data_IF_392274283244
#
_entry.id   IF_392274283244
#
_cell.length_a   1.000
_cell.length_b   1.000
_cell.length_c   1.000
_cell.angle_alpha   90.00
_cell.angle_beta   90.00
_cell.angle_gamma   90.00
#
_symmetry.space_group_name_H-M   'P 1'
#
loop_
_entity.id
_entity.type
_entity.pdbx_description
1 polymer ?
#
# COMPACT_ATOMS: atom_id res chain seq x y z
N UNK A 1 21.66 -38.56 -8.85
CA UNK A 1 21.90 -37.15 -7.97
C UNK A 1 21.74 -36.23 -8.81
N UNK A 2 19.97 -35.35 -9.29
CA UNK A 2 20.40 -34.52 -10.46
C UNK A 2 20.39 -33.45 -9.04
N UNK A 3 21.89 -32.97 -9.22
CA UNK A 3 22.14 -31.35 -8.64
C UNK A 3 21.18 -30.46 -9.28
N UNK A 4 19.82 -29.93 -8.04
CA UNK A 4 19.45 -28.95 -8.49
C UNK A 4 20.46 -28.04 -8.60
N UNK A 5 20.49 -27.09 -9.77
CA UNK A 5 21.51 -26.12 -9.02
C UNK A 5 20.46 -24.67 -9.14
N UNK A 6 20.55 -24.35 -7.94
CA UNK A 6 19.56 -23.03 -7.39
C UNK A 6 19.84 -21.64 -8.49
N UNK A 7 18.52 -21.23 -9.13
CA UNK A 7 18.76 -20.46 -10.00
C UNK A 7 19.18 -19.60 -9.48
N UNK A 8 19.86 -18.44 -10.19
CA UNK A 8 20.28 -17.41 -9.89
C UNK A 8 19.63 -16.14 -9.70
N UNK A 9 20.00 -15.23 -8.89
CA UNK A 9 19.41 -14.16 -8.63
C UNK A 9 18.76 -13.10 -9.66
N UNK A 10 17.75 -12.95 -9.90
CA UNK A 10 17.14 -12.35 -11.15
C UNK A 10 17.13 -12.99 -12.25
N UNK A 11 17.15 -14.10 -12.19
CA UNK A 11 16.89 -15.48 -13.25
C UNK A 11 15.39 -14.81 -14.03
N UNK A 12 14.93 -14.87 -15.21
CA UNK A 12 13.65 -14.74 -15.84
C UNK A 12 12.66 -15.99 -15.92
N UNK A 13 11.69 -16.10 -15.57
CA UNK A 13 10.52 -16.99 -15.92
C UNK A 13 10.53 -17.29 -17.44
N UNK A 14 9.92 -18.13 -17.82
CA UNK A 14 9.87 -18.69 -19.28
C UNK A 14 8.82 -17.31 -19.59
N UNK A 15 7.61 -17.03 -18.81
CA UNK A 15 6.99 -16.01 -19.24
C UNK A 15 7.47 -14.40 -19.69
N UNK A 16 8.52 -14.04 -19.06
CA UNK A 16 9.53 -12.52 -18.60
C UNK A 16 10.36 -13.33 -19.96
N UNK A 17 10.70 -14.50 -20.13
CA UNK A 17 11.69 -14.82 -21.59
C UNK A 17 11.58 -14.44 -22.68
N UNK A 18 10.22 -14.95 -23.17
CA UNK A 18 8.94 -14.84 -24.00
C UNK A 18 8.76 -12.98 -24.74
N UNK A 19 8.22 -12.46 -23.46
CA UNK A 19 8.38 -10.52 -23.41
C UNK A 19 10.09 -10.43 -24.00
N UNK A 20 10.96 -10.58 -23.40
CA UNK A 20 12.02 -10.59 -23.50
C UNK A 20 12.79 -10.80 -25.14
N UNK A 21 12.44 -11.62 -25.29
CA UNK A 21 12.62 -12.10 -26.64
C UNK A 21 12.48 -11.01 -28.01
N UNK A 22 11.19 -10.19 -27.99
CA UNK A 22 10.84 -9.23 -28.72
C UNK A 22 11.97 -8.09 -28.88
N UNK A 23 12.69 -7.74 -27.89
CA UNK A 23 13.95 -6.86 -27.99
C UNK A 23 15.24 -7.56 -27.99
N UNK A 24 15.66 -8.79 -28.48
CA UNK A 24 16.76 -9.37 -28.55
C UNK A 24 17.04 -10.26 -29.97
N UNK A 25 18.32 -9.88 -30.82
CA UNK A 25 17.98 -10.68 -31.92
C UNK A 25 18.27 -11.85 -32.22
N UNK A 26 18.94 -12.64 -31.02
CA UNK A 26 18.78 -13.99 -30.92
C UNK A 26 18.44 -14.54 -29.48
N UNK A 27 17.99 -15.95 -29.78
CA UNK A 27 17.73 -16.35 -27.98
C UNK A 27 18.91 -16.49 -26.98
N UNK A 28 18.44 -16.38 -25.67
CA UNK A 28 18.51 -16.52 -24.90
C UNK A 28 18.58 -17.37 -23.77
N UNK A 29 19.49 -18.06 -23.09
CA UNK A 29 19.44 -18.77 -22.22
C UNK A 29 18.61 -18.35 -20.24
N UNK A 30 17.85 -18.99 -19.75
CA UNK A 30 17.74 -17.83 -18.43
C UNK A 30 18.66 -17.04 -17.90
N UNK A 31 19.59 -17.90 -18.06
CA UNK A 31 21.11 -18.20 -16.93
C UNK A 31 22.23 -16.16 -17.82
N UNK A 32 21.93 -16.48 -18.85
CA UNK A 32 22.31 -15.55 -19.90
C UNK A 32 21.75 -13.74 -19.08
N UNK A 33 20.64 -14.21 -18.50
CA UNK A 33 19.75 -12.53 -18.52
C UNK A 33 19.77 -12.39 -16.88
N UNK A 34 19.63 -11.16 -16.26
CA UNK A 34 19.15 -10.84 -15.37
C UNK A 34 18.34 -9.83 -15.27
N UNK A 35 16.74 -9.84 -14.62
CA UNK A 35 16.16 -9.28 -14.44
C UNK A 35 15.80 -8.72 -13.06
N UNK A 36 15.00 -7.34 -12.64
CA UNK A 36 15.02 -7.12 -11.54
C UNK A 36 13.99 -5.91 -11.69
N UNK A 37 12.67 -5.92 -11.25
CA UNK A 37 11.65 -4.60 -11.10
C UNK A 37 12.01 -3.23 -10.68
N UNK A 38 11.64 -2.49 -10.99
CA UNK A 38 11.39 -0.75 -10.30
C UNK A 38 10.58 -0.18 -10.68
N UNK A 39 10.21 0.48 -9.30
CA UNK A 39 9.51 2.17 -9.77
C UNK A 39 10.02 3.26 -9.79
N UNK A 40 9.62 3.68 -11.44
CA UNK A 40 10.22 4.87 -12.12
C UNK A 40 9.88 5.86 -11.39
N UNK A 41 8.68 6.43 -11.62
CA UNK A 41 8.30 7.47 -10.64
C UNK A 41 6.64 7.04 -10.47
N UNK A 42 6.25 8.27 -9.77
CA UNK A 42 4.80 7.91 -9.18
C UNK A 42 3.69 9.61 -8.83
N UNK A 43 2.81 9.37 -8.32
CA UNK A 43 2.30 10.72 -8.49
C UNK A 43 2.09 11.29 -7.09
N UNK A 44 3.26 11.23 -6.34
CA UNK A 44 3.42 12.02 -4.96
C UNK A 44 4.22 13.44 -5.75
N UNK A 45 3.96 14.83 -4.90
CA UNK A 45 4.41 15.93 -5.10
C UNK A 45 6.20 15.85 -4.72
N UNK A 46 7.39 15.85 -5.42
CA UNK A 46 8.41 15.46 -5.22
C UNK A 46 9.40 16.50 -4.32
N UNK A 47 10.75 16.30 -4.82
CA UNK A 47 11.41 17.63 -3.77
C UNK A 47 11.91 18.62 -5.18
N UNK A 48 11.06 18.82 -6.17
CA UNK A 48 11.03 19.61 -7.11
C UNK A 48 9.57 20.34 -6.91
N UNK A 49 8.81 19.76 -6.29
CA UNK A 49 7.27 20.30 -6.42
C UNK A 49 7.04 19.94 -8.00
N UNK A 50 6.86 18.73 -8.09
CA UNK A 50 6.65 18.52 -9.18
C UNK A 50 5.33 16.80 -8.86
N UNK A 51 5.16 16.57 -10.17
CA UNK A 51 4.21 15.38 -9.44
C UNK A 51 3.43 14.77 -10.97
N UNK A 52 3.34 13.59 -11.03
CA UNK A 52 2.74 13.31 -12.52
C UNK A 52 1.04 13.22 -12.09
N UNK A 53 0.58 12.96 -13.10
CA UNK A 53 -0.98 12.79 -13.12
C UNK A 53 -1.58 11.18 -13.06
N UNK A 54 -2.24 10.78 -12.76
CA UNK A 54 -2.71 9.12 -12.58
C UNK A 54 -2.85 8.65 -14.03
N UNK A 55 -3.74 9.49 -14.80
CA UNK A 55 -3.37 9.49 -16.49
C UNK A 55 -2.09 9.36 -17.37
N UNK A 56 -1.41 10.29 -16.97
CA UNK A 56 0.02 10.54 -17.55
C UNK A 56 0.69 9.14 -17.06
N UNK A 57 0.75 8.27 -15.69
CA UNK A 57 1.82 7.25 -15.73
C UNK A 57 0.79 6.50 -15.69
N UNK A 58 -0.31 6.22 -16.71
CA UNK A 58 -0.41 5.54 -17.49
C UNK A 58 -0.21 5.45 -18.96
N UNK A 59 -0.05 6.35 -19.46
CA UNK A 59 0.31 6.70 -20.81
C UNK A 59 1.54 6.13 -21.39
N UNK A 60 2.28 6.80 -19.76
CA UNK A 60 3.79 6.25 -19.55
C UNK A 60 3.94 5.18 -19.37
N UNK A 61 3.16 4.22 -18.98
CA UNK A 61 3.13 2.99 -19.11
C UNK A 61 3.55 2.17 -20.19
N UNK A 62 2.89 2.49 -21.71
CA UNK A 62 3.17 2.36 -22.63
C UNK A 62 4.46 2.41 -23.24
N UNK A 63 4.15 3.87 -22.79
CA UNK A 63 5.43 5.04 -23.64
C UNK A 63 6.93 4.21 -22.81
N UNK A 64 7.20 3.45 -22.07
CA UNK A 64 8.52 2.91 -21.13
C UNK A 64 8.40 1.40 -21.75
N UNK A 65 8.19 0.85 -22.42
CA UNK A 65 7.93 -0.65 -22.91
C UNK A 65 9.37 -0.08 -23.95
N UNK A 66 10.30 -1.17 -23.70
CA UNK A 66 11.10 -1.15 -24.39
C UNK A 66 12.14 0.24 -24.64
N UNK A 67 12.16 1.34 -23.49
CA UNK A 67 12.76 1.85 -23.42
C UNK A 67 14.46 1.60 -22.71
N UNK A 68 15.69 2.55 -22.89
CA UNK A 68 17.00 1.91 -22.37
C UNK A 68 16.92 2.28 -21.67
N UNK A 69 17.59 1.66 -20.69
CA UNK A 69 18.45 2.14 -19.11
C UNK A 69 20.17 2.49 -19.48
N UNK A 70 19.88 4.02 -18.87
CA UNK A 70 21.67 4.24 -19.25
C UNK A 70 21.86 4.43 -18.04
N UNK A 71 23.84 4.40 -17.49
CA UNK A 71 24.69 4.74 -15.93
C UNK A 71 25.13 5.75 -16.61
N UNK A 72 24.96 6.56 -15.21
CA UNK A 72 25.82 8.02 -14.87
C UNK A 72 25.71 8.72 -15.65
N UNK A 73 24.40 9.16 -15.98
CA UNK A 73 24.04 10.54 -16.91
C UNK A 73 24.93 10.50 -17.96
N UNK A 74 25.28 9.85 -18.46
CA UNK A 74 26.63 10.12 -19.85
C UNK A 74 25.53 10.06 -20.92
N UNK A 75 25.18 10.69 -21.64
CA UNK A 75 24.29 10.26 -22.78
C UNK A 75 25.24 9.66 -23.54
N UNK A 76 25.99 8.34 -23.60
CA UNK A 76 26.77 7.64 -24.34
C UNK A 76 25.99 6.51 -24.81
N UNK A 77 26.43 5.53 -25.75
CA UNK A 77 25.44 4.44 -26.35
C UNK A 77 26.81 3.05 -25.30
N UNK A 78 27.71 4.08 -24.61
CA UNK A 78 28.59 2.26 -24.06
C UNK A 78 27.31 2.55 -22.53
N UNK A 79 26.73 3.48 -22.02
CA UNK A 79 25.81 3.19 -20.50
C UNK A 79 24.68 2.72 -21.18
N UNK A 80 24.47 1.81 -22.07
CA UNK A 80 22.95 1.50 -22.60
C UNK A 80 23.23 -0.21 -22.48
N UNK A 81 23.00 -0.11 -20.75
CA UNK A 81 23.07 -1.94 -20.19
C UNK A 81 21.97 -2.50 -19.98
N UNK A 82 20.71 -1.74 -19.99
CA UNK A 82 19.82 -2.43 -19.75
C UNK A 82 18.87 -1.97 -20.21
N UNK A 83 17.11 -2.54 -20.82
CA UNK A 83 16.29 -2.76 -21.11
C UNK A 83 14.72 -2.58 -20.18
N UNK A 84 13.50 -1.93 -20.77
CA UNK A 84 12.24 -2.27 -19.70
C UNK A 84 11.79 -3.02 -20.97
N UNK A 85 11.25 -4.33 -20.51
CA UNK A 85 10.21 -5.01 -21.27
C UNK A 85 8.98 -5.43 -20.91
N UNK A 86 8.44 -4.80 -19.91
CA UNK A 86 6.95 -4.62 -19.50
C UNK A 86 6.90 -3.68 -18.09
N UNK A 87 6.05 -2.42 -18.74
CA UNK A 87 5.66 -1.39 -17.89
C UNK A 87 4.06 -1.39 -17.47
N UNK A 88 3.78 -1.08 -15.94
CA UNK A 88 2.87 -0.78 -15.42
C UNK A 88 2.31 -0.42 -14.74
N UNK A 89 1.04 0.70 -14.72
CA UNK A 89 0.75 2.08 -13.43
C UNK A 89 -0.31 1.13 -12.22
N UNK A 90 0.26 0.92 -11.58
CA UNK A 90 -0.23 0.27 -10.40
C UNK A 90 -0.63 1.61 -9.15
N UNK A 91 -1.90 1.05 -8.66
CA UNK A 91 -2.98 1.93 -7.79
C UNK A 91 -2.53 1.41 -6.34
N UNK A 92 -2.66 2.09 -5.27
CA UNK A 92 -2.82 1.65 -3.92
C UNK A 92 -3.80 2.79 -3.70
N UNK A 93 -4.77 2.21 -3.72
CA UNK A 93 -6.36 3.38 -2.83
C UNK A 93 -6.53 2.62 -1.08
N UNK A 94 -5.45 2.13 -0.77
CA UNK A 94 -5.05 2.05 0.76
C UNK A 94 -4.40 3.14 1.74
N UNK A 95 -3.27 3.44 0.50
CA UNK A 95 -2.09 5.18 0.63
C UNK A 95 -2.60 5.95 -0.18
N UNK A 96 -2.62 6.98 0.55
CA UNK A 96 -2.55 8.38 -0.15
C UNK A 96 -1.83 8.96 -0.16
N UNK A 97 -1.53 9.66 -1.44
CA UNK A 97 -0.20 10.60 -1.79
C UNK A 97 -0.74 12.22 -1.04
N UNK A 98 0.61 12.50 -0.53
CA UNK A 98 0.72 13.50 -0.07
C UNK A 98 -0.16 14.95 -0.22
N UNK A 99 -1.23 14.64 -1.66
CA UNK A 99 -1.88 15.64 -2.00
C UNK A 99 -3.44 14.99 -1.59
N UNK A 100 -3.55 13.93 -1.61
CA UNK A 100 -4.86 13.34 -1.04
C UNK A 100 -5.34 12.59 -2.18
N UNK A 101 -4.66 12.23 -3.03
CA UNK A 101 -5.18 11.27 -4.14
C UNK A 101 -4.46 9.70 -4.29
N UNK A 102 -5.09 8.75 -4.29
CA UNK A 102 -4.52 7.07 -4.46
C UNK A 102 -3.35 7.39 -4.51
N UNK A 103 -2.43 6.46 -4.08
CA UNK A 103 -1.19 6.39 -4.38
C UNK A 103 -0.93 5.82 -5.93
N UNK A 104 -0.31 5.99 -6.92
CA UNK A 104 -0.05 5.75 -8.34
C UNK A 104 1.44 5.66 -8.72
N UNK A 105 2.00 4.31 -9.04
CA UNK A 105 3.36 4.12 -9.44
C UNK A 105 3.34 3.68 -10.78
N UNK A 106 4.62 4.03 -11.79
CA UNK A 106 4.53 3.60 -12.92
C UNK A 106 5.97 2.13 -12.21
N UNK A 107 5.63 1.19 -12.55
CA UNK A 107 6.28 -0.01 -12.47
C UNK A 107 6.87 -0.76 -13.81
N UNK A 108 8.05 -1.08 -13.48
CA UNK A 108 8.82 -1.46 -14.87
C UNK A 108 9.52 -2.67 -14.47
N UNK A 109 9.53 -4.01 -15.34
CA UNK A 109 10.32 -5.18 -15.17
C UNK A 109 11.92 -4.64 -16.45
N UNK A 110 12.31 -5.05 -16.29
CA UNK A 110 13.85 -4.68 -16.77
C UNK A 110 14.78 -5.57 -16.50
N UNK A 111 15.44 -5.80 -17.79
CA UNK A 111 16.48 -7.02 -18.15
C UNK A 111 17.69 -6.30 -18.71
N UNK A 112 19.20 -6.69 -18.70
CA UNK A 112 19.97 -6.82 -18.42
C UNK A 112 21.06 -8.20 -18.96
N UNK A 113 21.63 -8.14 -20.01
CA UNK A 113 22.29 -9.59 -20.36
C UNK A 113 23.59 -9.80 -19.08
N UNK A 114 23.98 -11.07 -18.48
CA UNK A 114 25.13 -11.21 -17.63
C UNK A 114 26.55 -11.32 -18.37
N UNK A 115 27.35 -10.61 -18.27
CA UNK A 115 28.85 -10.68 -18.67
C UNK A 115 29.54 -9.79 -18.00
N UNK A 116 30.67 -10.11 -18.21
CA UNK A 116 31.58 -8.89 -17.56
C UNK A 116 31.76 -7.79 -17.41
N UNK A 117 30.78 -6.72 -18.18
CA UNK A 117 30.82 -5.70 -18.43
C UNK A 117 29.66 -5.36 -17.07
N UNK A 118 28.27 -6.03 -16.98
CA UNK A 118 27.04 -6.13 -16.09
C UNK A 118 27.22 -6.52 -14.93
N UNK A 119 28.49 -7.60 -15.06
CA UNK A 119 28.58 -8.32 -13.84
C UNK A 119 28.65 -6.91 -12.31
N UNK A 120 29.55 -6.19 -12.17
CA UNK A 120 29.56 -5.44 -10.92
C UNK A 120 28.47 -4.61 -10.74
N UNK A 121 27.64 -4.44 -11.62
CA UNK A 121 26.53 -3.29 -11.80
C UNK A 121 25.30 -4.66 -10.99
N UNK A 122 24.96 -5.43 -11.42
CA UNK A 122 24.30 -6.58 -11.20
C UNK A 122 24.81 -6.67 -9.80
N UNK A 123 25.95 -6.81 -9.29
CA UNK A 123 26.43 -7.05 -7.53
C UNK A 123 25.78 -5.76 -6.82
N UNK A 124 26.32 -4.62 -7.51
CA UNK A 124 25.70 -3.61 -6.41
C UNK A 124 24.51 -3.46 -6.38
N UNK A 125 23.14 -3.78 -7.71
CA UNK A 125 21.82 -4.08 -7.59
C UNK A 125 21.30 -4.54 -6.49
N UNK A 126 22.05 -5.91 -6.18
CA UNK A 126 21.35 -6.98 -5.62
C UNK A 126 21.95 -6.90 -4.09
N UNK A 127 23.38 -6.21 -3.66
CA UNK A 127 23.16 -5.61 -2.33
C UNK A 127 22.74 -4.56 -2.50
N UNK A 128 21.91 -3.70 -2.87
CA UNK A 128 21.16 -2.36 -2.82
C UNK A 128 21.54 -1.41 -2.88
N UNK A 129 22.94 -1.16 -3.52
CA UNK A 129 24.40 0.20 -3.87
C UNK A 129 23.69 0.74 -4.83
N UNK A 130 23.28 0.20 -5.60
CA UNK A 130 22.35 0.90 -6.71
C UNK A 130 20.83 0.37 -6.93
N UNK A 131 20.15 1.79 -6.20
CA UNK A 131 18.73 1.57 -5.88
C UNK A 131 18.05 2.76 -7.20
N UNK A 132 18.11 3.87 -6.54
CA UNK A 132 17.32 5.07 -7.00
C UNK A 132 17.50 5.26 -8.61
N UNK A 133 16.49 5.38 -9.02
CA UNK A 133 16.42 6.02 -10.49
C UNK A 133 16.10 7.19 -10.53
N UNK A 134 16.12 7.53 -11.76
CA UNK A 134 15.26 9.12 -12.02
C UNK A 134 14.39 7.86 -14.06
N UNK A 135 13.64 8.94 -14.43
CA UNK A 135 12.89 8.74 -15.48
C UNK A 135 13.48 10.71 -16.54
N UNK A 136 13.45 10.06 -17.97
CA UNK A 136 13.29 11.72 -18.82
C UNK A 136 12.38 11.17 -19.56
N UNK A 137 11.18 11.78 -20.08
CA UNK A 137 10.15 11.77 -20.48
C UNK A 137 9.62 12.96 -21.01
N UNK A 138 8.84 13.32 -22.10
CA UNK A 138 8.14 14.26 -21.88
C UNK A 138 6.65 14.30 -22.27
N UNK A 139 6.47 15.59 -21.50
CA UNK A 139 4.71 15.42 -21.77
C UNK A 139 3.95 16.75 -22.46
N UNK A 140 2.96 16.93 -22.91
CA UNK A 140 2.64 18.44 -23.87
C UNK A 140 1.75 18.91 -22.50
N UNK A 141 1.52 18.71 -21.11
CA UNK A 141 0.55 19.37 -20.73
C UNK A 141 1.30 19.43 -19.40
N UNK A 142 1.94 20.85 -18.49
CA UNK A 142 2.22 20.55 -17.27
C UNK A 142 1.20 21.77 -16.43
N UNK A 143 0.51 21.64 -15.39
CA UNK A 143 -0.60 22.95 -14.89
C UNK A 143 -0.18 23.04 -13.33
N UNK A 144 -0.40 23.89 -13.23
CA UNK A 144 -0.41 24.43 -11.85
C UNK A 144 -1.24 24.16 -10.83
N UNK A 145 -1.48 23.15 -9.95
CA UNK A 145 -2.21 22.80 -8.76
C UNK A 145 -3.25 23.39 -8.26
N UNK A 146 -3.35 25.03 -8.49
CA UNK A 146 -3.68 25.80 -7.38
C UNK A 146 -4.94 26.29 -8.22
N UNK A 147 -4.72 26.85 -10.04
CA UNK A 147 -5.34 27.39 -10.76
C UNK A 147 -5.75 26.76 -11.94
N UNK A 148 -5.06 25.75 -12.58
CA UNK A 148 -4.99 24.47 -13.43
C UNK A 148 -4.56 25.29 -14.75
N UNK A 149 -3.75 26.40 -14.77
CA UNK A 149 -3.28 27.20 -15.48
C UNK A 149 -2.01 26.75 -16.36
N UNK A 150 -1.64 26.66 -17.35
CA UNK A 150 -0.26 26.04 -17.95
C UNK A 150 0.99 26.90 -16.32
N UNK A 151 1.87 25.65 -16.32
CA UNK A 151 3.07 25.75 -15.58
C UNK A 151 3.99 27.26 -15.94
N UNK A 152 4.24 28.25 -14.93
CA UNK A 152 5.14 29.52 -15.14
C UNK A 152 3.95 30.18 -15.87
N UNK A 153 2.59 30.62 -16.18
CA UNK A 153 1.62 31.60 -16.61
C UNK A 153 1.47 32.15 -15.87
N UNK A 154 0.93 31.71 -14.35
CA UNK A 154 0.17 32.37 -13.32
C UNK A 154 1.20 32.83 -12.02
N UNK A 155 0.53 33.74 -11.36
CA UNK A 155 1.56 34.28 -10.01
C UNK A 155 1.49 33.02 -8.97
N UNK A 156 1.34 32.14 -9.18
CA UNK A 156 1.60 31.00 -8.05
C UNK A 156 2.64 30.20 -8.21
N UNK A 157 3.28 30.83 -6.78
CA UNK A 157 4.70 29.76 -6.73
C UNK A 157 5.07 28.58 -6.29
N UNK A 158 6.07 27.77 -7.33
CA UNK A 158 5.96 26.33 -6.82
C UNK A 158 6.44 26.66 -5.57
N UNK A 159 5.77 25.64 -4.55
CA UNK A 159 6.66 25.28 -2.85
C UNK A 159 5.58 25.86 -2.24
N UNK A 160 5.57 27.32 -2.46
CA UNK A 160 4.20 28.21 -1.57
C UNK A 160 2.77 27.62 -1.34
N UNK A 161 2.37 27.73 -0.01
CA UNK A 161 1.43 27.55 0.19
C UNK A 161 0.15 28.77 -0.07
N UNK A 162 -0.87 28.07 -0.76
CA UNK A 162 -1.99 28.65 -1.22
C UNK A 162 -3.75 27.98 -0.33
N UNK A 163 -3.10 26.90 0.62
CA UNK A 163 -4.13 26.37 1.36
C UNK A 163 -3.20 25.35 2.01
N UNK A 164 -3.91 23.49 1.96
CA UNK A 164 -3.29 22.83 2.75
C UNK A 164 -2.10 22.35 2.53
N UNK A 165 -2.24 21.79 0.75
CA UNK A 165 -1.24 21.35 0.07
C UNK A 165 -0.30 22.79 -0.65
N UNK A 166 0.97 22.15 -0.99
CA UNK A 166 1.93 23.50 -1.25
C UNK A 166 1.49 23.61 -2.99
N UNK A 167 1.70 24.74 -3.49
CA UNK A 167 1.50 25.02 -5.32
C UNK A 167 2.82 23.79 -5.60
N UNK A 168 2.20 23.03 -6.42
CA UNK A 168 3.01 22.11 -7.38
C UNK A 168 2.75 21.87 -8.89
N UNK A 169 3.37 21.70 -9.39
CA UNK A 169 3.24 21.56 -10.94
C UNK A 169 2.60 19.86 -11.44
N UNK A 170 1.67 19.94 -12.05
CA UNK A 170 1.29 18.35 -12.37
C UNK A 170 2.00 18.23 -13.71
N UNK A 171 2.53 17.34 -13.96
CA UNK A 171 2.91 16.84 -15.13
C UNK A 171 1.18 15.64 -16.24
N UNK A 172 0.90 15.80 -17.35
CA UNK A 172 -0.21 15.56 -18.03
C UNK A 172 -0.30 15.05 -19.40
N UNK A 173 -0.61 14.29 -19.99
CA UNK A 173 -0.46 13.71 -21.19
C UNK A 173 0.69 13.49 -21.71
N UNK A 174 1.23 12.58 -21.25
CA UNK A 174 2.82 12.10 -21.57
C UNK A 174 2.56 11.94 -23.31
N UNK A 175 3.90 12.40 -23.93
CA UNK A 175 4.08 12.35 -25.63
C UNK A 175 5.28 11.08 -25.55
N UNK A 176 6.71 11.23 -25.12
CA UNK A 176 7.26 10.26 -25.46
C UNK A 176 8.14 10.00 -24.10
N UNK A 177 8.88 8.94 -24.19
CA UNK A 177 9.60 8.03 -22.78
C UNK A 177 10.94 7.87 -23.72
N UNK A 178 12.18 8.75 -23.20
CA UNK A 178 13.34 9.12 -23.60
C UNK A 178 14.17 7.81 -22.75
N UNK A 179 14.48 7.96 -21.67
CA UNK A 179 15.39 7.00 -21.09
C UNK A 179 14.99 6.67 -19.43
N UNK A 180 15.56 6.01 -19.01
CA UNK A 180 15.77 5.86 -17.69
C UNK A 180 17.02 5.66 -17.06
N UNK A 181 17.79 6.17 -15.52
CA UNK A 181 18.85 5.73 -15.68
C UNK A 181 18.97 6.01 -14.02
N UNK A 182 20.18 5.35 -13.26
CA UNK A 182 20.45 4.89 -12.22
C UNK A 182 21.43 6.37 -11.32
N UNK A 183 20.34 6.66 -10.02
CA UNK A 183 20.82 8.49 -9.69
C UNK A 183 21.47 7.96 -7.94
N UNK A 184 22.26 9.29 -7.51
CA UNK A 184 22.66 8.97 -6.42
C UNK A 184 21.03 9.41 -5.42
N UNK A 185 20.80 10.91 -5.62
CA UNK A 185 19.53 11.05 -5.23
C UNK A 185 18.44 11.63 -6.73
N UNK A 186 16.78 10.70 -6.19
CA UNK A 186 16.00 11.22 -7.34
C UNK A 186 14.83 12.02 -6.78
N UNK A 187 14.52 12.66 -7.97
CA UNK A 187 13.29 13.82 -7.60
C UNK A 187 12.40 13.16 -6.94
N UNK A 188 11.98 11.82 -6.91
CA UNK A 188 11.00 11.21 -6.45
C UNK A 188 11.53 10.41 -5.47
N UNK A 189 11.78 10.06 -3.95
CA UNK A 189 11.92 9.55 -3.10
C UNK A 189 11.81 8.16 -3.36
N UNK A 190 10.59 7.51 -3.78
CA UNK A 190 9.99 6.03 -3.97
C UNK A 190 10.91 5.52 -5.13
N UNK A 191 11.54 6.50 -6.28
CA UNK A 191 11.70 5.87 -7.60
C UNK A 191 12.95 5.42 -7.18
N UNK A 192 12.84 4.29 -7.43
CA UNK A 192 14.40 2.85 -7.53
C UNK A 192 14.24 1.62 -7.75
N UNK A 193 15.21 0.42 -7.43
CA UNK A 193 15.14 -0.67 -7.47
C UNK A 193 14.17 -1.39 -6.57
N UNK A 194 13.12 -2.51 -6.65
CA UNK A 194 12.31 -2.83 -5.42
C UNK A 194 12.56 -4.46 -5.51
N UNK A 195 12.41 -4.66 -4.49
CA UNK A 195 12.42 -6.38 -3.88
C UNK A 195 11.02 -6.69 -4.74
N UNK A 196 11.46 -7.71 -5.95
CA UNK A 196 10.45 -9.15 -5.92
C UNK A 196 9.98 -9.59 -5.13
N UNK A 197 8.82 -9.48 -4.54
CA UNK A 197 8.68 -11.03 -3.90
C UNK A 197 8.51 -11.89 -5.00
N UNK A 198 9.55 -12.57 -5.49
CA UNK A 198 9.81 -13.63 -6.89
C UNK A 198 8.77 -14.88 -6.15
N UNK A 199 8.07 -15.66 -6.11
CA UNK A 199 7.26 -16.81 -5.64
C UNK A 199 8.50 -17.73 -6.25
N UNK A 200 9.67 -17.82 -6.76
CA UNK A 200 10.52 -18.57 -7.03
C UNK A 200 11.41 -19.57 -5.84
N UNK A 201 11.00 -19.23 -4.64
CA UNK A 201 10.62 -20.05 -3.37
C UNK A 201 9.13 -20.39 -2.82
N UNK A 202 8.70 -21.70 -3.55
CA UNK A 202 7.59 -22.26 -2.75
C UNK A 202 8.40 -22.91 -1.69
N UNK A 203 9.62 -22.37 -0.87
CA UNK A 203 9.90 -22.52 0.77
C UNK A 203 8.94 -21.68 1.21
N UNK A 204 8.57 -23.34 1.99
CA UNK A 204 7.04 -22.73 3.05
C UNK A 204 6.93 -21.58 3.46
N UNK A 205 5.51 -20.85 3.07
CA UNK A 205 5.38 -20.01 3.89
C UNK A 205 6.18 -19.61 5.51
N UNK A 206 6.94 -18.78 6.04
CA UNK A 206 7.86 -18.78 6.75
C UNK A 206 6.97 -19.21 8.31
N UNK A 207 7.52 -20.20 9.09
CA UNK A 207 6.36 -20.36 10.32
C UNK A 207 5.21 -19.87 10.75
N UNK A 208 6.10 -18.09 11.21
CA UNK A 208 4.85 -17.04 11.36
C UNK A 208 3.77 -16.62 10.38
N UNK A 209 3.68 -16.68 9.06
CA UNK A 209 3.09 -16.52 7.82
C UNK A 209 1.78 -17.39 8.09
N UNK A 210 2.02 -18.55 8.23
CA UNK A 210 0.92 -19.91 8.47
C UNK A 210 0.47 -19.32 9.55
N UNK A 211 0.96 -19.34 10.75
CA UNK A 211 0.52 -19.10 12.12
C UNK A 211 -0.58 -18.21 12.14
N UNK A 212 -0.14 -16.72 11.52
CA UNK A 212 -0.81 -15.57 10.79
C UNK A 212 -2.20 -15.46 10.31
N UNK A 213 -1.59 -16.32 9.82
CA UNK A 213 -2.71 -16.54 8.68
C UNK A 213 -4.12 -17.82 9.57
N UNK A 214 -3.46 -18.59 9.73
CA UNK A 214 -4.67 -19.61 10.81
C UNK A 214 -4.89 -19.02 12.19
N UNK A 215 -4.28 -17.51 12.90
CA UNK A 215 -4.80 -16.64 13.79
C UNK A 215 -5.89 -15.65 13.02
N UNK A 216 -5.46 -15.41 12.06
CA UNK A 216 -6.47 -14.26 11.41
C UNK A 216 -8.22 -14.85 11.27
N UNK A 217 -8.00 -15.98 10.69
CA UNK A 217 -9.03 -16.84 10.50
C UNK A 217 -9.51 -16.88 11.31
N UNK A 218 -9.07 -18.01 12.95
CA UNK A 218 -9.59 -18.20 13.92
C UNK A 218 -10.25 -16.41 14.58
N UNK A 219 -9.52 -15.37 14.63
CA UNK A 219 -9.83 -14.23 14.75
C UNK A 219 -11.08 -13.99 14.27
N UNK A 220 -11.14 -14.08 13.05
CA UNK A 220 -12.51 -13.89 12.02
C UNK A 220 -13.56 -14.08 12.33
N UNK A 221 -13.13 -16.07 12.83
CA UNK A 221 -14.41 -16.97 13.38
C UNK A 221 -15.32 -16.78 14.71
N UNK A 222 -14.60 -16.24 15.58
CA UNK A 222 -14.61 -15.85 16.65
C UNK A 222 -15.70 -14.84 16.52
N UNK A 223 -15.09 -13.14 16.19
CA UNK A 223 -15.53 -12.64 15.75
C UNK A 223 -16.87 -12.56 15.19
N UNK A 224 -17.53 -13.63 14.44
CA UNK A 224 -18.31 -14.08 13.47
C UNK A 224 -19.54 -14.56 14.54
N UNK A 225 -18.99 -15.82 15.47
CA UNK A 225 -19.37 -16.07 16.73
C UNK A 225 -20.28 -14.91 17.71
N UNK A 226 -19.09 -14.12 18.35
CA UNK A 226 -19.75 -13.25 18.50
C UNK A 226 -20.66 -12.40 18.51
N UNK A 227 -20.72 -12.16 16.89
CA UNK A 227 -21.99 -11.31 16.24
C UNK A 227 -23.34 -11.84 16.68
N UNK A 228 -23.02 -13.13 15.79
CA UNK A 228 -24.48 -13.99 16.21
C UNK A 228 -24.71 -13.95 17.37
N UNK A 229 -23.85 -14.19 18.80
CA UNK A 229 -24.57 -14.68 19.97
C UNK A 229 -25.22 -13.51 20.18
N UNK A 230 -24.46 -12.39 20.35
CA UNK A 230 -25.19 -11.16 20.00
C UNK A 230 -26.73 -10.39 19.76
N UNK A 231 -26.56 -10.89 18.58
CA UNK A 231 -27.82 -10.72 17.85
C UNK A 231 -28.52 -11.50 17.98
N UNK A 232 -28.85 -12.75 18.40
CA UNK A 232 -30.01 -13.38 18.81
C UNK A 232 -30.42 -13.19 19.93
N UNK A 233 -29.52 -12.78 21.09
CA UNK A 233 -29.87 -12.20 22.14
C UNK A 233 -29.99 -10.82 22.61
N UNK A 234 -29.93 -9.94 21.36
CA UNK A 234 -30.68 -8.86 21.14
C UNK A 234 -31.77 -8.32 20.43
N UNK A 235 -32.29 -9.61 19.60
CA UNK A 235 -32.86 -9.57 18.49
C UNK A 235 -33.76 -11.13 18.65
N UNK A 236 -34.53 -11.22 19.47
CA UNK A 236 -35.22 -12.65 19.43
C UNK A 236 -35.74 -13.46 18.12
N UNK A 237 -36.34 -12.42 17.38
CA UNK A 237 -37.17 -12.73 16.33
C UNK A 237 -36.18 -12.62 14.91
N UNK A 238 -34.64 -12.28 15.18
CA UNK A 238 -33.62 -12.80 14.10
C UNK A 238 -33.81 -14.26 13.89
N UNK A 239 -33.80 -14.73 12.96
CA UNK A 239 -33.41 -16.74 12.31
C UNK A 239 -32.35 -16.76 12.70
N UNK A 240 -31.23 -18.01 13.44
CA UNK A 240 -30.12 -17.66 13.40
C UNK A 240 -29.65 -17.77 12.27
N UNK A 241 -30.15 -18.25 11.32
CA UNK A 241 -29.45 -18.63 9.44
C UNK A 241 -28.94 -17.29 9.47
N UNK A 242 -30.08 -16.60 9.35
CA UNK A 242 -29.91 -14.70 9.06
C UNK A 242 -28.63 -14.17 9.66
N UNK A 243 -28.59 -14.35 10.80
CA UNK A 243 -27.89 -13.65 11.53
C UNK A 243 -26.48 -13.99 11.69
N UNK A 244 -26.26 -15.62 10.48
CA UNK A 244 -24.78 -16.01 10.46
C UNK A 244 -24.63 -15.61 9.02
N UNK A 245 -25.99 -15.41 8.24
CA UNK A 245 -25.60 -15.03 6.80
C UNK A 245 -25.00 -12.99 7.03
N UNK A 246 -25.59 -12.56 7.98
CA UNK A 246 -25.16 -11.12 7.68
C UNK A 246 -23.71 -11.21 8.25
N UNK A 247 -23.39 -12.23 9.18
CA UNK A 247 -22.33 -12.47 10.03
C UNK A 247 -20.94 -12.73 8.69
N UNK A 248 -21.54 -13.46 7.77
CA UNK A 248 -20.71 -13.47 6.82
C UNK A 248 -20.66 -12.44 5.56
N UNK A 249 -21.36 -11.58 5.49
CA UNK A 249 -20.97 -10.47 4.69
C UNK A 249 -20.03 -9.47 4.80
N UNK A 250 -20.78 -9.08 6.35
CA UNK A 250 -19.84 -8.21 7.05
C UNK A 250 -18.28 -8.20 7.11
N UNK A 251 -17.52 -7.04 6.66
CA UNK A 251 -16.11 -7.11 6.75
C UNK A 251 -15.61 -6.96 8.25
N UNK A 252 -14.84 -7.10 8.95
CA UNK A 252 -13.99 -7.39 10.31
C UNK A 252 -14.22 -6.04 10.66
N UNK A 253 -14.00 -5.26 10.48
CA UNK A 253 -14.02 -4.00 10.88
C UNK A 253 -16.09 -3.65 11.01
N UNK A 254 -16.97 -4.05 9.94
CA UNK A 254 -18.08 -4.14 10.65
C UNK A 254 -18.89 -5.08 11.67
N UNK A 255 -18.05 -6.46 11.34
CA UNK A 255 -18.56 -7.30 12.68
C UNK A 255 -18.25 -6.65 13.95
N UNK A 256 -17.02 -5.96 14.46
CA UNK A 256 -16.32 -5.12 15.38
C UNK A 256 -17.54 -4.25 15.87
N UNK A 257 -17.48 -3.48 14.86
CA UNK A 257 -18.77 -2.04 15.19
C UNK A 257 -20.11 -2.82 15.62
N UNK A 258 -20.69 -3.35 14.68
CA UNK A 258 -22.08 -4.26 15.02
C UNK A 258 -22.10 -4.65 16.12
N UNK A 259 -21.01 -5.62 16.51
CA UNK A 259 -21.08 -6.87 17.83
C UNK A 259 -20.71 -6.05 19.03
N UNK A 260 -20.07 -4.87 19.23
CA UNK A 260 -20.28 -3.78 20.18
C UNK A 260 -21.26 -3.01 20.65
N UNK A 261 -22.55 -3.01 19.50
CA UNK A 261 -23.48 -2.40 19.65
C UNK A 261 -24.82 -2.99 19.92
N UNK A 262 -24.68 -4.68 19.28
CA UNK A 262 -25.57 -5.59 19.70
C UNK A 262 -25.43 -6.42 21.34
N UNK A 263 -24.08 -5.87 21.41
CA UNK A 263 -23.37 -6.29 23.13
C UNK A 263 -24.39 -5.40 23.81
N UNK A 264 -24.42 -4.06 23.85
CA UNK A 264 -25.04 -3.13 24.42
C UNK A 264 -26.62 -3.49 24.74
N UNK A 265 -27.20 -4.02 23.40
CA UNK A 265 -28.58 -4.10 23.41
C UNK A 265 -28.83 -5.37 24.13
N UNK A 266 -27.89 -6.44 24.47
CA UNK A 266 -28.23 -8.07 24.87
C UNK A 266 -28.02 -7.78 26.11
N UNK A 267 -26.96 -6.86 26.80
CA UNK A 267 -27.06 -6.73 28.20
C UNK A 267 -28.17 -5.57 28.70
N UNK A 268 -28.89 -5.35 27.87
CA UNK A 268 -30.10 -4.52 28.22
C UNK A 268 -31.08 -5.33 28.69
N UNK A 269 -31.20 -6.44 27.63
CA UNK A 269 -31.74 -7.41 28.15
C UNK A 269 -31.84 -8.87 28.93
N UNK A 270 -30.78 -8.82 28.76
CA UNK A 270 -30.24 -9.82 29.82
C UNK A 270 -29.04 -9.07 30.65
N UNK A 271 -29.52 -8.30 31.61
CA UNK A 271 -28.64 -7.79 32.42
C UNK A 271 -27.59 -8.62 33.41
N UNK A 272 -26.58 -8.59 33.61
CA UNK A 272 -25.53 -9.62 34.21
C UNK A 272 -25.80 -8.77 36.02
N UNK A 273 -27.13 -9.58 36.97
CA UNK A 273 -26.92 -9.45 38.14
C UNK A 273 -25.77 -10.16 38.99
N UNK A 274 -25.12 -9.22 39.95
CA UNK A 274 -23.51 -9.45 41.00
C UNK A 274 -24.90 -10.68 41.65
N UNK A 275 -24.40 -11.57 41.96
CA UNK A 275 -25.16 -12.78 42.73
C UNK A 275 -25.09 -12.67 44.11
N UNK A 276 -23.84 -11.21 44.65
CA UNK A 276 -23.54 -10.61 45.93
C UNK A 276 -24.42 -9.49 46.34
N UNK A 277 -25.02 -9.00 45.60
CA UNK A 277 -25.94 -7.70 45.10
C UNK A 277 -27.54 -7.99 45.11
N UNK A 278 -28.19 -8.51 46.31
CA UNK A 278 -29.53 -9.16 45.74
C UNK A 278 -30.50 -7.96 45.32
N UNK A 279 -31.39 -8.57 44.87
CA UNK A 279 -32.54 -7.07 44.26
C UNK A 279 -32.39 -5.51 44.13
N UNK A 280 -31.32 -5.28 43.43
CA UNK A 280 -31.47 -3.41 43.84
C UNK A 280 -32.70 -3.29 43.53
N UNK A 281 -33.55 -1.88 44.66
CA UNK A 281 -34.83 -1.10 44.27
C UNK A 281 -33.98 -0.66 42.79
N UNK A 282 -35.24 -0.43 41.95
CA UNK A 282 -35.50 0.07 40.54
C UNK A 282 -34.71 1.42 40.56
N UNK A 283 -33.91 1.89 40.23
CA UNK A 283 -32.75 3.17 40.19
C UNK A 283 -34.66 4.88 40.35
N UNK A 284 -34.38 5.19 41.26
CA UNK A 284 -35.00 6.20 41.27
C UNK A 284 -35.17 7.23 40.56
N UNK A 285 -35.74 7.49 39.74
CA UNK A 285 -35.58 9.03 38.92
C UNK A 285 -34.59 9.98 39.17
N UNK A 286 -34.02 10.27 38.02
CA UNK A 286 -32.74 11.48 38.43
C UNK A 286 -32.85 12.36 39.43
N UNK A 287 -32.54 12.58 40.76
CA UNK A 287 -32.94 13.48 41.63
C UNK A 287 -33.02 14.77 41.18
N UNK A 288 -34.08 16.25 40.48
CA UNK A 288 -34.58 16.76 40.09
C UNK A 288 -33.17 18.10 40.74
N UNK A 289 -32.53 17.82 41.88
CA UNK A 289 -31.24 18.60 41.76
C UNK A 289 -29.95 18.34 42.01
N UNK A 290 -29.04 19.08 40.97
CA UNK A 290 -27.78 18.52 40.33
C UNK A 290 -26.91 18.81 41.47
N UNK A 291 -27.43 18.98 42.41
CA UNK A 291 -25.88 19.73 43.65
C UNK A 291 -26.31 18.67 44.96
N UNK A 292 -27.20 17.53 44.72
CA UNK A 292 -26.58 16.16 45.91
C UNK A 292 -25.68 15.20 46.05
N UNK A 293 -25.42 15.69 44.79
CA UNK A 293 -24.25 14.17 44.13
C UNK A 293 -22.44 13.92 45.00
N UNK A 294 -22.30 15.57 45.60
CA UNK A 294 -21.03 15.85 46.34
C UNK A 294 -21.07 16.26 47.25
N UNK A 295 -21.73 15.36 48.75
CA UNK A 295 -21.33 15.46 49.66
C UNK A 295 -20.65 13.97 50.74
N UNK A 296 -19.31 14.29 50.66
CA UNK A 296 -18.60 13.62 51.37
C UNK A 296 -19.26 12.65 52.40
N UNK A 297 -19.15 11.62 52.22
CA UNK A 297 -19.68 10.59 53.20
C UNK A 297 -19.40 10.85 54.25
N UNK A 298 -20.13 11.26 55.31
CA UNK A 298 -19.72 11.39 56.86
C UNK A 298 -20.07 9.74 57.35
N UNK A 299 -19.47 9.05 57.91
CA UNK A 299 -19.71 7.98 58.82
C UNK A 299 -20.00 8.68 60.28
N UNK A 300 -21.41 8.77 59.83
CA UNK A 300 -21.71 8.88 62.01
C UNK A 300 -21.32 7.75 62.54
N UNK A 301 -20.76 8.20 63.51
CA UNK A 301 -20.58 7.26 64.68
C UNK A 301 -21.14 7.25 65.59
N UNK A 302 -22.30 6.25 65.56
CA UNK A 302 -23.21 5.99 66.34
C UNK A 302 -22.87 5.57 68.38
N UNK A 303 -23.02 6.53 69.05
CA UNK A 303 -22.49 7.05 70.12
C UNK A 303 -23.63 6.36 70.98
N UNK A 304 -23.70 4.84 71.45
CA UNK A 304 -24.24 4.42 72.25
C UNK A 304 -24.37 5.35 73.70
N UNK A 305 -25.82 5.80 74.08
CA UNK A 305 -26.19 5.40 75.60
C UNK A 305 -27.52 5.18 75.22
#
# INVERSE_FOLDING_TARGET
MSETTAALPGTPTQAELEQIRRYTRRDFAPEELYVFPAVLCDNQIDRDGERFSRDCLRELAELFVGVTGVFDHRASAEGQHARIFAARAVEDSSRPTNCGEPYTALRAEIYMPRNEKTAGLIAEIDAGIKKEVSVSCAVSRSVCSVCGEPAGTCSHQRGKRYGEIPCHVIHCAATDAYEWSFVAVPAQPLAGVTKSVRQTHREAAAPGDSDLLELGKAYLQRLREEYVRCALIALPELPEEAARAQAMELSAQGLITHTRALRKAASRRMPVLSQLLGDLPSDPAPASDPDSVNRPFRLERSTQN
#
